data_IF_634230118733
#
_entry.id   IF_634230118733
#
_cell.length_a   1.000
_cell.length_b   1.000
_cell.length_c   1.000
_cell.angle_alpha   90.00
_cell.angle_beta   90.00
_cell.angle_gamma   90.00
#
_symmetry.space_group_name_H-M   'P 1'
#
loop_
_entity.id
_entity.type
_entity.pdbx_description
1 polymer ?
#
# COMPACT_ATOMS: atom_id res chain seq x y z
N UNK A 1 3.52 20.06 13.61
CA UNK A 1 2.55 18.85 13.00
C UNK A 1 2.08 17.99 13.92
N UNK A 2 1.26 18.26 13.62
CA UNK A 2 0.00 17.29 14.69
C UNK A 2 0.09 15.95 14.79
N UNK A 3 0.20 15.45 16.09
CA UNK A 3 0.43 13.71 16.09
C UNK A 3 -0.18 13.01 15.39
N UNK A 4 -1.77 13.53 15.31
CA UNK A 4 -2.92 13.21 14.96
C UNK A 4 -3.14 12.71 13.49
N UNK A 5 -2.64 14.20 13.04
CA UNK A 5 -2.74 13.86 11.34
C UNK A 5 -1.82 13.09 10.55
N UNK A 6 -0.43 13.00 11.58
CA UNK A 6 0.21 11.73 11.07
C UNK A 6 -0.02 10.44 11.44
N UNK A 7 -0.84 10.06 11.92
CA UNK A 7 -1.81 8.68 12.34
C UNK A 7 -2.50 8.29 11.54
N UNK A 8 -3.14 9.15 10.55
CA UNK A 8 -4.70 9.23 9.65
C UNK A 8 -4.01 8.81 8.15
N UNK A 9 -2.94 8.99 8.18
CA UNK A 9 -2.30 8.46 7.06
C UNK A 9 -1.62 7.01 6.42
N UNK A 10 -1.15 6.71 7.98
CA UNK A 10 -0.46 5.47 7.96
C UNK A 10 -1.08 4.30 7.38
N UNK A 11 -2.50 3.62 7.55
CA UNK A 11 -3.11 2.63 7.27
C UNK A 11 -3.54 3.24 5.87
N UNK A 12 -3.67 2.49 4.66
CA UNK A 12 -4.75 2.86 3.96
C UNK A 12 -4.87 1.39 3.08
N UNK A 13 -6.21 1.48 2.69
CA UNK A 13 -6.71 0.27 1.56
C UNK A 13 -6.31 0.62 0.13
N UNK A 14 -6.50 -0.46 -0.03
CA UNK A 14 -6.42 -0.16 -2.07
C UNK A 14 -6.06 -1.29 -2.96
N UNK A 15 -6.36 -1.27 -3.64
CA UNK A 15 -6.54 -1.99 -5.43
C UNK A 15 -4.81 -2.79 -5.66
N UNK A 16 -4.75 -4.33 -5.55
CA UNK A 16 -3.67 -4.55 -6.41
C UNK A 16 -3.79 -4.01 -7.76
N UNK A 17 -2.31 -2.79 -8.42
CA UNK A 17 -2.62 -2.76 -9.90
C UNK A 17 -1.42 -4.20 -10.93
N UNK A 18 -0.35 -4.22 -10.47
CA UNK A 18 0.59 -4.88 -10.26
C UNK A 18 1.67 -5.71 -9.56
N UNK A 19 2.19 -6.66 -9.95
CA UNK A 19 2.91 -7.72 -8.70
C UNK A 19 4.39 -7.64 -9.93
N UNK A 20 5.54 -7.01 -9.25
CA UNK A 20 7.05 -7.60 -9.30
C UNK A 20 7.77 -8.33 -9.01
N UNK A 21 8.09 -9.75 -8.74
CA UNK A 21 8.76 -10.34 -7.36
C UNK A 21 8.25 -10.31 -6.12
N UNK A 22 8.52 -9.64 -5.14
CA UNK A 22 8.19 -9.61 -4.01
C UNK A 22 7.30 -7.92 -3.57
N UNK A 23 7.50 -6.96 -4.67
CA UNK A 23 6.92 -5.61 -4.93
C UNK A 23 5.71 -5.77 -5.39
N UNK A 24 4.64 -4.80 -5.22
CA UNK A 24 3.36 -5.08 -5.22
C UNK A 24 2.94 -2.82 -5.65
N UNK A 25 2.30 -3.18 -7.01
CA UNK A 25 1.93 -1.60 -7.14
C UNK A 25 0.03 -1.65 -6.83
N UNK A 26 -0.19 -0.31 -5.87
CA UNK A 26 -1.59 -0.58 -5.48
C UNK A 26 -2.22 0.85 -5.84
N UNK A 27 -3.17 0.69 -6.18
CA UNK A 27 -4.31 2.03 -6.67
C UNK A 27 -4.74 2.38 -5.28
N UNK A 28 -5.22 3.89 -5.11
CA UNK A 28 -5.73 4.04 -4.24
C UNK A 28 -7.25 4.99 -4.92
N UNK A 29 -8.34 4.43 -5.14
CA UNK A 29 -9.38 4.87 -6.01
C UNK A 29 -9.72 5.75 -5.47
N UNK A 30 -9.80 6.29 -3.72
CA UNK A 30 -10.15 7.94 -3.30
C UNK A 30 -9.10 8.86 -3.85
N UNK A 31 -8.16 8.66 -4.08
CA UNK A 31 -6.90 9.85 -4.34
C UNK A 31 -6.55 9.58 -5.81
N UNK A 32 -8.21 10.12 -6.86
CA UNK A 32 -8.03 10.32 -8.23
C UNK A 32 -7.06 9.00 -9.08
N UNK A 33 -7.16 8.00 -8.59
CA UNK A 33 -6.51 6.33 -8.77
C UNK A 33 -5.30 6.43 -8.88
N UNK A 34 -4.21 7.32 -7.85
CA UNK A 34 -3.19 6.87 -7.65
C UNK A 34 -2.94 5.77 -7.48
N UNK A 35 -1.58 6.06 -7.86
CA UNK A 35 -1.00 4.41 -8.16
C UNK A 35 0.36 4.22 -7.10
N UNK A 36 0.82 3.87 -6.58
CA UNK A 36 2.11 3.30 -5.59
C UNK A 36 2.91 3.09 -6.91
N UNK A 37 4.40 3.82 -5.77
CA UNK A 37 5.26 2.90 -6.38
C UNK A 37 5.78 1.25 -5.63
N UNK A 38 6.14 0.92 -6.09
CA UNK A 38 6.21 -0.97 -6.13
C UNK A 38 6.68 -1.24 -4.65
N UNK A 39 5.59 -1.17 -3.73
CA UNK A 39 5.64 -1.24 -2.35
C UNK A 39 6.24 -2.93 -2.33
N UNK A 40 7.47 -3.04 -0.96
CA UNK A 40 7.93 -4.14 -0.73
C UNK A 40 6.59 -5.39 0.06
N UNK A 41 6.59 -6.65 -0.22
CA UNK A 41 5.83 -7.14 0.81
C UNK A 41 6.47 -7.71 1.71
N UNK A 42 5.75 -8.24 3.15
CA UNK A 42 6.51 -8.66 4.49
C UNK A 42 7.05 -10.17 3.81
N UNK A 43 8.50 -10.73 4.06
CA UNK A 43 8.75 -12.25 3.70
C UNK A 43 8.01 -13.11 3.74
N UNK A 44 6.69 -13.21 5.58
CA UNK A 44 6.04 -14.52 5.60
C UNK A 44 4.66 -14.25 4.83
N UNK A 45 4.30 -13.59 3.84
CA UNK A 45 3.30 -13.27 2.91
C UNK A 45 3.09 -13.35 1.67
N UNK A 46 2.45 -13.91 0.91
CA UNK A 46 2.25 -14.59 -0.28
C UNK A 46 2.11 -13.44 -1.47
N UNK A 47 1.94 -12.85 -2.16
CA UNK A 47 1.83 -11.97 -3.34
C UNK A 47 0.21 -12.10 -3.64
N UNK A 48 -0.58 -11.45 -3.02
CA UNK A 48 -2.22 -11.34 -3.19
C UNK A 48 -2.24 -11.26 -5.09
N UNK A 49 -3.25 -11.17 -5.82
CA UNK A 49 -3.68 -11.57 -6.96
C UNK A 49 -3.60 -10.50 -7.42
N UNK A 50 -3.59 -9.93 -8.51
CA UNK A 50 -4.17 -8.53 -9.48
C UNK A 50 -5.89 -8.60 -9.17
N UNK A 51 -5.90 -7.45 -8.80
CA UNK A 51 -7.33 -6.92 -8.17
C UNK A 51 -7.66 -7.23 -6.95
N UNK A 52 -6.76 -7.49 -6.43
CA UNK A 52 -7.36 -7.82 -5.01
C UNK A 52 -7.32 -6.32 -4.07
N UNK A 53 -8.35 -6.51 -2.95
CA UNK A 53 -8.00 -5.16 -2.18
C UNK A 53 -7.05 -6.10 -0.62
N UNK A 54 -5.98 -4.91 -0.46
CA UNK A 54 -4.84 -5.04 -0.02
C UNK A 54 -4.54 -3.63 0.86
N UNK A 55 -4.02 -4.15 2.42
CA UNK A 55 -4.01 -3.08 3.34
C UNK A 55 -1.96 -3.32 3.00
N UNK A 56 -2.28 -1.07 3.13
CA UNK A 56 -0.97 -1.08 2.82
C UNK A 56 -0.69 -0.22 3.81
N UNK A 57 1.13 0.09 4.80
CA UNK A 57 1.38 0.70 5.64
C UNK A 57 2.26 1.76 5.14
N UNK A 58 2.26 3.01 5.64
CA UNK A 58 3.04 4.28 4.65
C UNK A 58 4.01 4.33 5.78
N UNK A 59 5.41 4.68 5.80
CA UNK A 59 6.26 5.12 6.82
C UNK A 59 6.34 6.90 6.28
N UNK A 60 5.29 7.59 7.37
CA UNK A 60 5.25 8.70 7.11
C UNK A 60 4.18 9.66 6.17
N UNK A 61 4.30 10.87 5.52
CA UNK A 61 3.42 11.51 4.83
C UNK A 61 3.31 11.50 3.24
N UNK A 62 4.34 10.77 2.45
CA UNK A 62 4.57 10.26 1.48
C UNK A 62 3.76 8.91 1.13
N UNK A 63 3.36 8.51 -0.65
CA UNK A 63 2.64 7.47 -0.81
C UNK A 63 3.93 6.55 -1.14
N UNK A 64 5.31 6.83 -1.24
CA UNK A 64 6.23 6.48 -1.62
C UNK A 64 7.64 5.27 -0.65
N UNK A 65 7.13 5.56 0.44
CA UNK A 65 7.79 4.54 1.31
C UNK A 65 6.82 3.81 2.22
N UNK A 66 6.75 2.52 2.36
CA UNK A 66 5.96 1.71 2.65
C UNK A 66 5.75 0.40 2.62
N UNK A 67 4.56 -0.50 2.80
CA UNK A 67 4.74 -1.99 2.79
C UNK A 67 3.21 -2.30 2.49
N UNK A 68 3.33 -3.03 1.64
CA UNK A 68 1.70 -4.14 1.40
C UNK A 68 1.65 -5.10 2.85
N UNK A 69 0.66 -5.68 3.57
CA UNK A 69 0.62 -6.22 4.13
C UNK A 69 -0.04 -7.36 3.76
N UNK A 70 -0.96 -7.40 2.37
CA UNK A 70 -1.55 -8.69 1.76
C UNK A 70 -2.77 -8.01 1.95
N UNK A 71 -3.60 -9.09 1.41
CA UNK A 71 -5.07 -8.90 1.77
C UNK A 71 -5.84 -9.00 2.83
N UNK A 72 -7.26 -8.35 3.05
CA UNK A 72 -8.14 -8.45 3.97
C UNK A 72 -9.56 -8.49 3.91
#
# INVERSE_FOLDING_TARGET
MDAMSVALNIAKVGRVSSISGRNVSVVFEDRDNLVTDPLPMLNNLDPPPVGSSVLCIFLGSALDEGFCLGTY
#
